data_IF_429242650561
#
_entry.id   IF_429242650561
#
_cell.length_a   1.000
_cell.length_b   1.000
_cell.length_c   1.000
_cell.angle_alpha   90.00
_cell.angle_beta   90.00
_cell.angle_gamma   90.00
#
_symmetry.space_group_name_H-M   'P 1'
#
loop_
_entity.id
_entity.type
_entity.pdbx_description
1 polymer ?
#
# COMPACT_ATOMS: atom_id res chain seq x y z
N UNK A 1 8.90 -30.73 4.85
CA UNK A 1 8.87 -29.34 4.86
C UNK A 1 9.83 -28.45 4.36
N UNK A 2 10.78 -28.35 3.22
CA UNK A 2 11.69 -27.65 3.25
C UNK A 2 11.37 -26.78 2.03
N UNK A 3 10.41 -26.85 1.14
CA UNK A 3 10.39 -26.49 0.23
C UNK A 3 9.36 -24.94 -0.35
N UNK A 4 8.97 -24.48 1.27
CA UNK A 4 8.33 -23.39 1.30
C UNK A 4 9.09 -22.02 1.64
N UNK A 5 10.34 -22.34 2.34
CA UNK A 5 11.25 -21.41 2.81
C UNK A 5 11.72 -21.10 2.01
N UNK A 6 11.90 -21.86 0.21
CA UNK A 6 12.84 -21.14 -0.64
C UNK A 6 12.18 -20.20 -1.50
N UNK A 7 11.08 -20.37 -1.56
CA UNK A 7 9.76 -19.78 -2.36
C UNK A 7 10.15 -18.06 -1.96
N UNK A 8 9.66 -18.34 -0.75
CA UNK A 8 9.75 -16.55 0.19
C UNK A 8 10.46 -16.16 -0.06
N UNK A 9 11.63 -16.67 -0.08
CA UNK A 9 13.24 -15.67 -0.03
C UNK A 9 13.51 -15.97 -1.21
N UNK A 10 13.38 -16.36 -2.43
CA UNK A 10 13.32 -16.19 -3.65
C UNK A 10 12.45 -14.33 -4.06
N UNK A 11 11.15 -14.40 -3.82
CA UNK A 11 10.25 -13.70 -4.02
C UNK A 11 10.76 -12.35 -3.01
N UNK A 12 11.25 -12.51 -1.89
CA UNK A 12 12.20 -11.46 -1.34
C UNK A 12 13.19 -10.73 -1.89
N UNK A 13 13.92 -11.90 -2.67
CA UNK A 13 14.96 -11.10 -2.85
C UNK A 13 14.56 -10.26 -4.69
N UNK A 14 13.94 -10.88 -5.44
CA UNK A 14 13.51 -10.32 -6.24
C UNK A 14 12.77 -9.06 -6.05
N UNK A 15 12.02 -8.64 -5.44
CA UNK A 15 11.25 -7.60 -4.75
C UNK A 15 12.48 -6.12 -4.50
N UNK A 16 13.52 -7.11 -4.20
CA UNK A 16 13.98 -6.10 -3.32
C UNK A 16 15.18 -5.54 -4.49
N UNK A 17 15.26 -6.39 -5.17
CA UNK A 17 15.84 -6.42 -6.71
C UNK A 17 15.58 -5.26 -7.32
N UNK A 18 14.33 -5.33 -7.74
CA UNK A 18 13.48 -4.39 -8.57
C UNK A 18 12.85 -3.33 -7.78
N UNK A 19 12.90 -2.93 -7.34
CA UNK A 19 12.09 -1.56 -6.32
C UNK A 19 12.88 -0.94 -5.09
N UNK A 20 14.30 -1.83 -4.62
CA UNK A 20 15.11 -1.12 -3.33
C UNK A 20 16.06 -0.60 -3.71
N UNK A 21 16.79 -0.87 -5.15
CA UNK A 21 18.18 -0.50 -5.71
C UNK A 21 18.14 1.10 -5.20
N UNK A 22 17.51 2.27 -5.17
CA UNK A 22 17.74 3.70 -4.53
C UNK A 22 16.23 3.78 -3.87
N UNK A 23 15.72 3.10 -3.38
CA UNK A 23 14.62 3.23 -2.10
C UNK A 23 15.14 3.71 -0.71
N UNK A 24 14.33 4.41 -0.07
CA UNK A 24 14.73 5.34 1.27
C UNK A 24 13.63 4.17 2.11
N UNK A 25 14.97 3.69 3.22
CA UNK A 25 14.23 2.95 4.33
C UNK A 25 13.65 3.91 5.36
N UNK A 26 12.29 3.53 5.81
CA UNK A 26 11.72 4.83 6.93
C UNK A 26 12.20 4.12 8.11
N UNK A 27 12.96 4.73 9.07
CA UNK A 27 13.25 3.82 10.30
C UNK A 27 12.31 4.67 11.20
N UNK A 28 11.22 4.44 11.58
CA UNK A 28 10.40 4.91 12.04
C UNK A 28 9.72 3.26 13.39
N UNK A 29 9.04 3.72 14.97
CA UNK A 29 8.50 1.88 14.89
C UNK A 29 7.18 2.59 14.68
N UNK A 30 6.85 1.42 13.93
CA UNK A 30 5.40 1.59 13.60
C UNK A 30 3.88 0.77 14.18
N UNK A 31 2.98 1.09 14.22
CA UNK A 31 1.74 -0.03 14.43
C UNK A 31 1.85 -0.89 13.74
N UNK A 32 1.48 -1.92 14.48
CA UNK A 32 0.74 -3.11 13.41
C UNK A 32 -0.46 -3.06 12.39
N UNK A 33 -0.33 -3.63 11.48
CA UNK A 33 -1.38 -3.78 10.78
C UNK A 33 -2.83 -4.56 10.82
N UNK A 34 -3.73 -4.17 11.36
CA UNK A 34 -4.65 -5.23 11.25
C UNK A 34 -5.31 -5.63 9.95
N UNK A 35 -5.36 -7.45 9.33
CA UNK A 35 -6.06 -7.57 8.53
C UNK A 35 -7.27 -9.12 8.54
N UNK A 36 -8.30 -8.75 7.47
CA UNK A 36 -8.98 -9.73 7.75
C UNK A 36 -8.76 -11.06 6.37
N UNK A 37 -8.45 -12.26 7.18
CA UNK A 37 -7.92 -13.26 5.49
C UNK A 37 -8.92 -14.20 6.85
N UNK A 38 -10.35 -14.97 5.78
CA UNK A 38 -10.83 -15.83 6.13
C UNK A 38 -11.85 -15.99 6.96
N UNK A 39 -12.08 -14.65 7.02
CA UNK A 39 -13.11 -14.45 8.41
C UNK A 39 -12.14 -14.24 9.72
N UNK A 40 -10.65 -14.53 9.60
CA UNK A 40 -10.05 -14.25 10.66
C UNK A 40 -9.52 -12.87 10.76
N UNK A 41 -9.22 -12.30 11.86
CA UNK A 41 -8.76 -11.23 12.35
C UNK A 41 -7.36 -11.39 12.72
N UNK A 42 -5.79 -10.69 11.95
CA UNK A 42 -4.97 -11.39 11.73
C UNK A 42 -4.02 -9.75 12.34
N UNK A 43 -2.97 -9.79 12.95
CA UNK A 43 -2.02 -8.23 13.48
C UNK A 43 -0.92 -9.26 12.86
N UNK A 44 -0.48 -7.95 11.77
CA UNK A 44 0.58 -8.07 10.91
C UNK A 44 1.63 -7.23 11.56
N UNK A 45 2.63 -7.42 11.99
CA UNK A 45 4.09 -6.37 12.62
C UNK A 45 4.80 -6.01 11.35
N UNK A 46 4.88 -4.60 11.44
CA UNK A 46 5.29 -3.62 10.30
C UNK A 46 6.71 -4.16 10.49
N UNK A 47 8.10 -5.01 9.34
CA UNK A 47 8.89 -4.95 9.49
C UNK A 47 10.04 -3.98 9.59
N UNK A 48 9.61 -3.95 8.03
CA UNK A 48 9.88 -2.78 7.22
C UNK A 48 8.97 -2.27 6.30
N UNK A 49 9.55 -0.61 6.01
CA UNK A 49 8.79 0.11 5.44
C UNK A 49 9.94 1.04 4.16
N UNK A 50 9.49 1.57 3.11
CA UNK A 50 10.54 1.73 2.16
C UNK A 50 9.80 2.62 1.18
N UNK A 51 9.89 4.04 1.34
CA UNK A 51 9.61 4.95 0.27
C UNK A 51 10.51 4.82 -1.37
N UNK A 52 9.84 4.57 -1.89
CA UNK A 52 9.96 4.54 -3.86
C UNK A 52 10.80 5.69 -4.54
N UNK A 53 11.54 5.51 -5.53
CA UNK A 53 12.23 6.55 -6.06
C UNK A 53 11.51 6.35 -7.35
N UNK A 54 12.44 7.29 -8.31
CA UNK A 54 12.36 7.32 -9.53
C UNK A 54 10.67 7.85 -9.89
N UNK A 55 10.67 6.27 -11.04
CA UNK A 55 9.02 6.40 -11.53
C UNK A 55 7.62 5.81 -10.51
N UNK A 56 8.53 5.30 -9.31
CA UNK A 56 7.43 5.24 -8.22
C UNK A 56 7.72 6.11 -7.00
N UNK A 57 7.73 6.95 -7.29
CA UNK A 57 7.86 7.98 -6.37
C UNK A 57 6.45 8.42 -5.64
N UNK A 58 6.11 8.27 -4.59
CA UNK A 58 4.73 8.32 -4.19
C UNK A 58 4.60 6.88 -3.85
N UNK A 59 5.23 5.85 -3.70
CA UNK A 59 4.99 4.64 -3.48
C UNK A 59 5.71 3.95 -2.29
N UNK A 60 5.19 3.62 -1.76
CA UNK A 60 5.90 2.48 -0.26
C UNK A 60 5.65 1.21 -0.40
N UNK A 61 6.67 0.34 -0.02
CA UNK A 61 6.60 -0.89 0.33
C UNK A 61 6.48 -1.01 1.43
N UNK A 62 5.68 -2.01 2.02
CA UNK A 62 5.47 -2.28 3.44
C UNK A 62 5.67 -4.30 3.29
N UNK A 63 6.73 -4.63 3.97
CA UNK A 63 7.23 -5.54 4.80
C UNK A 63 6.86 -5.73 6.09
N UNK A 64 6.19 -7.01 6.06
CA UNK A 64 4.99 -7.14 7.15
C UNK A 64 5.29 -9.01 7.74
N UNK A 65 5.11 -9.01 9.20
CA UNK A 65 5.44 -10.11 9.04
C UNK A 65 4.17 -10.57 9.88
N UNK A 66 3.85 -12.02 9.44
CA UNK A 66 2.55 -12.62 10.38
C UNK A 66 3.36 -13.51 11.56
N UNK A 67 2.36 -13.87 12.62
CA UNK A 67 2.75 -14.87 13.63
C UNK A 67 3.80 -15.87 13.50
N UNK A 68 3.57 -16.80 12.34
CA UNK A 68 3.84 -17.55 11.67
C UNK A 68 5.07 -17.52 11.36
N UNK A 69 5.54 -16.16 11.34
CA UNK A 69 7.60 -15.64 10.54
C UNK A 69 7.00 -15.30 8.80
N UNK A 70 5.79 -15.87 8.66
CA UNK A 70 5.97 -15.97 7.29
C UNK A 70 6.13 -14.45 6.87
N UNK A 71 6.73 -13.63 5.78
CA UNK A 71 6.92 -12.28 5.81
C UNK A 71 5.73 -12.46 4.27
N UNK A 72 5.00 -10.99 4.57
CA UNK A 72 4.27 -10.02 3.09
C UNK A 72 4.49 -9.17 2.98
N UNK A 73 4.65 -8.85 1.43
CA UNK A 73 4.91 -7.84 0.71
C UNK A 73 3.64 -6.63 0.06
N UNK A 74 3.40 -5.79 0.78
CA UNK A 74 2.31 -5.29 0.37
C UNK A 74 2.74 -3.34 -0.37
N UNK A 75 2.76 -3.65 -1.47
CA UNK A 75 2.93 -2.11 -1.98
C UNK A 75 2.17 -0.92 -2.03
N UNK A 76 1.84 -0.06 -2.10
CA UNK A 76 1.31 0.79 -1.74
C UNK A 76 1.24 1.97 -2.76
N UNK A 77 0.38 3.16 -2.97
CA UNK A 77 0.48 4.46 -3.46
C UNK A 77 -0.82 5.59 -2.38
N UNK A 78 0.17 6.25 -2.36
CA UNK A 78 -0.44 7.51 -1.29
C UNK A 78 -1.34 7.89 -2.32
N UNK A 79 -2.94 7.81 -1.86
CA UNK A 79 -4.08 8.80 -2.15
C UNK A 79 -4.14 10.29 -2.34
N UNK A 80 -4.40 10.57 -0.44
CA UNK A 80 -4.09 11.55 0.39
C UNK A 80 -3.24 11.65 1.29
N UNK A 81 -2.23 12.84 1.57
CA UNK A 81 -1.54 13.33 2.79
C UNK A 81 -2.03 13.25 4.39
N UNK A 82 -3.42 13.96 3.62
CA UNK A 82 -4.30 13.91 5.00
C UNK A 82 -5.77 13.01 4.95
N UNK A 83 -5.98 12.00 5.64
CA UNK A 83 -6.93 11.20 5.34
C UNK A 83 -8.71 12.30 6.03
N UNK A 84 -9.38 11.91 5.58
CA UNK A 84 -10.72 12.28 6.18
C UNK A 84 -11.77 11.38 6.01
N UNK A 85 -13.14 11.18 6.51
CA UNK A 85 -14.07 10.07 5.97
C UNK A 85 -14.49 10.39 4.95
N UNK A 86 -14.82 11.68 4.32
CA UNK A 86 -15.22 11.77 3.13
C UNK A 86 -13.82 11.05 2.02
N UNK A 87 -12.62 11.52 2.28
CA UNK A 87 -11.72 11.25 1.31
C UNK A 87 -11.74 9.36 1.04
N UNK A 88 -11.96 8.64 2.49
CA UNK A 88 -12.49 7.76 2.20
C UNK A 88 -13.50 6.60 2.14
N UNK A 89 -14.29 7.34 2.18
CA UNK A 89 -15.93 7.19 1.11
C UNK A 89 -15.78 7.50 -0.16
N UNK A 90 -14.89 8.77 -1.00
CA UNK A 90 -14.28 8.79 -1.87
C UNK A 90 -13.69 7.11 -2.73
N UNK A 91 -12.49 6.98 -2.07
CA UNK A 91 -11.43 5.85 -2.21
C UNK A 91 -12.29 4.63 -2.41
N UNK A 92 -12.86 4.18 -1.02
CA UNK A 92 -13.95 2.89 -0.70
C UNK A 92 -15.08 2.97 -2.53
N UNK A 93 -15.62 4.05 -2.71
CA UNK A 93 -16.42 3.80 -4.23
C UNK A 93 -15.36 3.87 -5.22
N UNK A 94 -13.92 4.18 -5.47
CA UNK A 94 -12.96 4.39 -6.72
C UNK A 94 -12.41 2.98 -6.88
N UNK A 95 -12.43 2.06 -5.46
CA UNK A 95 -12.09 0.85 -5.50
C UNK A 95 -13.12 -0.62 -5.28
N UNK A 96 -13.73 -0.28 -5.37
CA UNK A 96 -15.29 -1.06 -5.61
C UNK A 96 -15.47 -2.04 -6.16
N UNK A 97 -14.71 -2.24 -7.31
CA UNK A 97 -14.91 -3.32 -8.20
C UNK A 97 -13.72 -4.22 -8.48
N UNK A 98 -12.54 -3.16 -7.35
CA UNK A 98 -11.12 -3.96 -7.81
C UNK A 98 -10.97 -4.75 -6.23
N UNK A 99 -12.03 -6.02 -5.61
CA UNK A 99 -11.39 -6.70 -4.21
C UNK A 99 -10.47 -6.74 -3.76
N UNK A 100 -9.25 -7.07 -4.62
CA UNK A 100 -7.70 -7.03 -4.10
C UNK A 100 -7.14 -6.05 -3.76
N UNK A 101 -7.75 -4.82 -3.38
CA UNK A 101 -6.82 -3.55 -3.28
C UNK A 101 -8.07 -3.40 -1.81
N UNK A 102 -6.74 -2.62 -1.09
CA UNK A 102 -6.95 -2.06 -0.08
C UNK A 102 -6.91 -0.82 0.58
N UNK A 103 -8.01 -0.01 1.26
CA UNK A 103 -7.64 1.26 1.57
C UNK A 103 -6.73 0.86 2.89
N UNK A 104 -5.74 1.95 3.23
CA UNK A 104 -5.14 1.94 4.40
C UNK A 104 -4.93 3.54 5.22
N UNK A 105 -5.41 3.87 6.29
CA UNK A 105 -5.46 4.87 7.12
C UNK A 105 -4.27 4.87 8.31
N UNK A 106 -3.13 5.46 7.39
CA UNK A 106 -1.52 5.48 8.17
C UNK A 106 -1.10 6.49 8.10
N UNK A 107 -0.12 6.77 9.40
CA UNK A 107 1.04 7.39 9.15
C UNK A 107 2.13 7.05 9.02
N UNK A 108 2.97 7.13 7.36
CA UNK A 108 3.89 7.07 7.24
C UNK A 108 5.22 7.93 7.77
N UNK A 109 5.14 8.33 8.90
CA UNK A 109 6.26 9.28 9.81
C UNK A 109 5.15 9.60 11.35
N UNK A 110 5.14 8.90 12.30
CA UNK A 110 4.49 8.48 13.44
C UNK A 110 4.63 10.08 13.85
N UNK A 111 5.89 10.75 13.97
CA UNK A 111 6.26 11.51 14.98
C UNK A 111 4.93 12.73 14.44
N UNK A 112 4.90 12.84 12.83
CA UNK A 112 4.20 13.66 12.28
C UNK A 112 2.50 13.78 12.86
N UNK A 113 1.79 12.96 13.54
CA UNK A 113 0.57 12.41 13.98
C UNK A 113 -0.29 12.98 12.68
N UNK A 114 0.39 12.89 11.11
CA UNK A 114 -0.26 12.99 9.98
C UNK A 114 -0.64 11.30 9.44
N UNK A 115 -2.10 11.16 8.87
CA UNK A 115 -2.83 10.18 8.97
C UNK A 115 -3.14 10.38 7.13
N UNK A 116 -2.26 9.43 6.84
CA UNK A 116 -2.38 9.26 5.04
C UNK A 116 -3.57 8.39 4.63
N UNK A 117 -4.11 8.53 3.19
CA UNK A 117 -4.85 7.71 2.79
C UNK A 117 -4.29 7.03 1.99
N UNK A 118 -3.87 5.78 1.99
CA UNK A 118 -3.20 4.96 0.75
C UNK A 118 -3.96 4.14 0.40
N UNK A 119 -3.59 3.60 -0.69
CA UNK A 119 -4.21 2.25 -1.53
C UNK A 119 -3.17 1.38 -1.37
N UNK A 120 -3.36 -0.04 -1.10
CA UNK A 120 -2.36 -1.21 -1.34
C UNK A 120 -2.79 -2.06 -1.99
N UNK A 121 -2.25 -3.25 -2.13
CA UNK A 121 -2.14 -4.43 -2.89
C UNK A 121 -1.01 -5.13 -2.46
N UNK A 122 -1.16 -6.66 -2.39
CA UNK A 122 -0.27 -7.68 -2.31
C UNK A 122 0.16 -8.03 -3.41
N UNK A 123 2.01 -7.74 -2.67
CA UNK A 123 2.78 -8.90 -4.12
C UNK A 123 2.82 -10.69 -3.55
N UNK A 124 2.06 -11.42 -4.21
CA UNK A 124 1.89 -12.58 -4.41
C UNK A 124 2.85 -13.51 -5.40
N UNK A 125 3.15 -12.81 -6.68
CA UNK A 125 3.89 -13.43 -7.15
C UNK A 125 4.91 -12.10 -8.02
N UNK A 126 6.03 -12.23 -8.22
CA UNK A 126 6.61 -10.98 -9.34
C UNK A 126 6.33 -10.96 -10.75
N UNK A 127 5.54 -11.70 -11.07
CA UNK A 127 5.36 -11.35 -12.84
C UNK A 127 3.86 -10.24 -12.27
N UNK A 128 3.49 -9.97 -11.56
CA UNK A 128 2.26 -9.40 -11.10
C UNK A 128 2.82 -7.99 -11.24
N UNK A 129 3.89 -7.30 -10.52
CA UNK A 129 4.42 -6.25 -9.94
C UNK A 129 4.18 -5.34 -11.01
N UNK A 130 4.47 -5.24 -11.89
CA UNK A 130 4.07 -4.13 -13.00
C UNK A 130 2.37 -4.13 -13.14
N UNK A 131 1.54 -4.80 -13.62
CA UNK A 131 0.38 -5.02 -13.56
C UNK A 131 -0.24 -4.38 -12.06
N UNK A 132 0.07 -4.59 -11.01
CA UNK A 132 -0.15 -3.96 -9.47
C UNK A 132 0.09 -2.30 -9.50
N UNK A 133 1.33 -2.24 -10.29
CA UNK A 133 1.66 -0.19 -10.43
C UNK A 133 0.68 0.02 -11.32
N UNK A 134 0.38 -0.46 -12.29
CA UNK A 134 -0.50 0.43 -13.15
C UNK A 134 -2.02 0.55 -12.62
N UNK A 135 -2.13 -0.38 -12.30
CA UNK A 135 -3.59 -0.84 -11.56
C UNK A 135 -3.49 0.29 -10.55
N UNK A 136 -2.51 -0.02 -10.03
CA UNK A 136 -2.52 1.43 -8.45
C UNK A 136 -2.38 3.09 -9.20
N UNK A 137 -1.51 3.46 -10.47
CA UNK A 137 -1.72 4.30 -10.70
C UNK A 137 -3.12 4.63 -11.28
N UNK A 138 -3.63 3.65 -12.15
CA UNK A 138 -5.18 4.15 -12.48
C UNK A 138 -6.05 4.17 -11.57
N UNK A 139 -5.88 3.71 -10.52
CA UNK A 139 -7.09 3.89 -9.02
C UNK A 139 -6.35 5.76 -8.75
N UNK A 140 -5.40 5.82 -8.38
CA UNK A 140 -5.25 7.19 -8.29
C UNK A 140 -5.52 7.99 -9.19
N UNK A 141 -5.52 7.62 -10.28
CA UNK A 141 -5.88 8.91 -11.18
C UNK A 141 -7.58 9.09 -11.21
N UNK A 142 -7.97 8.19 -11.39
CA UNK A 142 -9.72 7.95 -11.11
C UNK A 142 -9.91 8.78 -10.06
N UNK A 143 -9.73 7.96 -8.82
CA UNK A 143 -9.77 9.21 -7.66
C UNK A 143 -9.44 10.79 -7.27
N UNK A 144 -8.32 11.38 -8.52
CA UNK A 144 -8.11 12.10 -8.33
C UNK A 144 -8.93 12.89 -9.55
N UNK A 145 -9.29 12.26 -10.42
CA UNK A 145 -10.40 13.37 -11.42
C UNK A 145 -11.78 13.06 -10.73
N UNK A 146 -12.23 12.46 -10.31
CA UNK A 146 -13.34 12.51 -9.01
C UNK A 146 -13.15 14.06 -8.35
N UNK A 147 -12.13 14.08 -7.20
CA UNK A 147 -11.88 15.34 -6.69
C UNK A 147 -11.90 16.33 -7.20
N UNK A 148 -11.22 16.60 -8.35
CA UNK A 148 -11.36 17.15 -9.46
C UNK A 148 -12.91 18.13 -9.95
N UNK A 149 -13.68 17.19 -10.15
CA UNK A 149 -14.88 17.32 -10.92
C UNK A 149 -15.58 17.91 -9.59
N UNK A 150 -15.38 16.97 -8.21
CA UNK A 150 -16.34 17.83 -7.06
C UNK A 150 -15.74 19.30 -7.11
N UNK A 151 -14.52 19.33 -6.77
CA UNK A 151 -14.02 21.01 -6.71
C UNK A 151 -14.49 22.29 -7.42
N UNK A 152 -14.48 21.41 -8.92
CA UNK A 152 -15.13 22.66 -9.79
C UNK A 152 -16.80 22.79 -9.98
N UNK A 153 -17.23 21.87 -9.31
CA UNK A 153 -18.47 21.63 -8.87
C UNK A 153 -18.88 22.69 -7.91
N UNK A 154 -18.19 22.42 -7.17
CA UNK A 154 -18.16 23.53 -5.84
C UNK A 154 -17.75 25.30 -6.01
N UNK A 155 -17.31 25.08 -6.82
CA UNK A 155 -16.83 26.56 -7.24
C UNK A 155 -17.34 27.36 -8.16
N UNK A 156 -18.41 26.55 -8.61
CA UNK A 156 -19.34 26.92 -9.86
C UNK A 156 -20.89 27.25 -8.98
N UNK A 157 -21.02 26.75 -7.24
CA UNK A 157 -21.92 27.31 -6.84
C UNK A 157 -22.06 28.23 -5.76
#
# INVERSE_FOLDING_TARGET
>A
MAKKNGKEKELGSKIKEKLLRDSRRLKEKYPPLSDIINGTQLTLQINRLYELSGDLRQFYLIIVKSKNGKSRYLICIKLATQSSDFLVSLARTTIKDEPNLRLLQFSLIPKHLRVNLLCLKEIEHEDDLQGIIDLLKQVRSRFRKTLEKITSQMEND
#
